data_IF_280854957385
#
_entry.id   IF_280854957385
#
_cell.length_a   1.000
_cell.length_b   1.000
_cell.length_c   1.000
_cell.angle_alpha   90.00
_cell.angle_beta   90.00
_cell.angle_gamma   90.00
#
_symmetry.space_group_name_H-M   'P 1'
#
loop_
_entity.id
_entity.type
_entity.pdbx_description
1 polymer ?
#
# COMPACT_ATOMS: atom_id res chain seq x y z
N UNK A 1 21.10 -6.89 1.87
CA UNK A 1 19.75 -7.31 3.09
C UNK A 1 19.81 -8.86 3.76
N UNK A 2 19.92 -9.83 3.09
CA UNK A 2 19.92 -11.43 3.99
C UNK A 2 21.21 -11.31 4.37
N UNK A 3 22.47 -10.97 4.39
CA UNK A 3 23.41 -10.65 5.32
C UNK A 3 22.77 -10.05 6.65
N UNK A 4 22.67 -8.85 6.18
CA UNK A 4 21.95 -8.04 7.75
C UNK A 4 20.76 -8.50 8.11
N UNK A 5 19.65 -9.25 7.61
CA UNK A 5 19.03 -10.22 8.17
C UNK A 5 19.52 -11.25 9.08
N UNK A 6 20.48 -11.63 8.84
CA UNK A 6 21.13 -13.08 9.91
C UNK A 6 21.81 -12.46 10.48
N UNK A 7 23.04 -11.07 10.30
CA UNK A 7 23.95 -10.89 11.69
C UNK A 7 23.42 -9.61 12.65
N UNK A 8 22.17 -9.61 12.44
CA UNK A 8 21.10 -8.91 13.81
C UNK A 8 20.24 -9.78 14.48
N UNK A 9 19.80 -9.30 15.32
CA UNK A 9 18.91 -10.03 16.47
C UNK A 9 17.47 -9.40 16.50
N UNK A 10 17.05 -8.06 16.60
CA UNK A 10 16.18 -7.56 17.07
C UNK A 10 15.92 -6.15 15.82
N UNK A 11 14.47 -7.00 15.51
CA UNK A 11 13.92 -5.94 14.35
C UNK A 11 12.84 -4.91 14.63
N UNK A 12 12.73 -3.80 14.20
CA UNK A 12 11.99 -2.94 14.59
C UNK A 12 11.67 -3.10 12.85
N UNK A 13 10.22 -2.86 12.50
CA UNK A 13 9.71 -3.15 11.01
C UNK A 13 8.74 -2.14 11.30
N UNK A 14 8.74 -1.23 10.39
CA UNK A 14 8.24 0.31 10.28
C UNK A 14 7.72 0.57 8.56
N UNK A 15 6.67 1.24 8.46
CA UNK A 15 6.04 1.29 7.08
C UNK A 15 5.66 2.98 6.99
N UNK A 16 4.75 3.29 5.91
CA UNK A 16 4.16 4.70 6.03
C UNK A 16 3.24 4.87 7.05
N UNK A 17 2.73 6.18 7.04
CA UNK A 17 2.05 6.68 8.43
C UNK A 17 0.46 6.22 8.08
N UNK A 18 -0.03 6.03 6.46
CA UNK A 18 -1.52 5.50 6.56
C UNK A 18 -1.19 3.93 5.73
N UNK A 19 -0.90 3.24 6.74
CA UNK A 19 -0.36 2.15 5.90
C UNK A 19 -1.58 1.55 5.29
N UNK A 20 -1.82 0.96 3.81
CA UNK A 20 -2.71 0.16 2.94
C UNK A 20 -2.08 -1.33 2.98
N UNK A 21 -3.02 -2.15 2.39
CA UNK A 21 -2.73 -3.41 1.78
C UNK A 21 -1.37 -4.22 2.01
N UNK A 22 -0.59 -3.76 0.80
CA UNK A 22 0.98 -3.81 1.05
C UNK A 22 1.84 -3.31 2.11
N UNK A 23 1.70 -2.13 2.06
CA UNK A 23 2.58 -1.84 3.74
C UNK A 23 2.07 -2.54 4.62
N UNK A 24 1.03 -3.26 5.21
CA UNK A 24 0.79 -4.01 6.38
C UNK A 24 1.49 -5.42 6.02
N UNK A 25 0.73 -5.71 4.78
CA UNK A 25 1.63 -7.55 4.44
C UNK A 25 2.99 -7.09 3.87
N UNK A 26 3.33 -6.52 3.15
CA UNK A 26 4.97 -6.85 3.62
C UNK A 26 5.25 -6.74 4.68
N UNK A 27 5.01 -5.87 5.54
CA UNK A 27 5.25 -5.85 7.10
C UNK A 27 5.35 -7.11 7.96
N UNK A 28 4.63 -7.39 7.85
CA UNK A 28 3.93 -9.04 8.58
C UNK A 28 4.64 -10.48 7.62
N UNK A 29 4.81 -10.32 6.19
CA UNK A 29 5.84 -10.96 5.53
C UNK A 29 7.06 -11.37 5.79
N UNK A 30 7.56 -9.56 6.24
CA UNK A 30 9.19 -10.13 6.41
C UNK A 30 9.46 -10.05 7.74
N UNK A 31 8.30 -9.84 8.45
CA UNK A 31 8.83 -10.60 10.10
C UNK A 31 8.37 -11.80 10.48
N UNK A 32 7.63 -12.42 9.66
CA UNK A 32 7.10 -13.91 9.29
C UNK A 32 8.78 -14.72 9.04
N UNK A 33 9.69 -14.01 7.36
CA UNK A 33 10.69 -14.27 7.28
C UNK A 33 11.68 -14.76 8.67
N UNK A 34 11.74 -13.19 9.11
CA UNK A 34 12.80 -12.93 10.86
C UNK A 34 12.54 -13.94 11.60
N UNK A 35 11.16 -14.63 11.80
CA UNK A 35 11.05 -15.65 13.15
C UNK A 35 11.55 -16.89 12.58
N UNK A 36 11.39 -17.60 11.06
CA UNK A 36 12.06 -18.52 10.64
C UNK A 36 13.87 -18.54 10.89
N UNK A 37 14.39 -17.45 10.89
CA UNK A 37 15.85 -17.30 11.63
C UNK A 37 16.15 -16.91 13.14
N UNK A 38 15.12 -17.45 13.70
CA UNK A 38 15.26 -17.42 15.17
C UNK A 38 15.68 -15.53 15.53
N UNK A 39 15.07 -14.74 14.74
CA UNK A 39 15.00 -13.46 15.00
C UNK A 39 13.85 -12.42 15.77
N UNK A 40 14.20 -11.38 16.24
CA UNK A 40 12.59 -10.97 17.35
C UNK A 40 12.49 -9.95 16.75
N UNK A 41 11.34 -10.04 15.52
CA UNK A 41 10.86 -8.77 14.68
C UNK A 41 9.57 -8.01 15.91
N UNK A 42 9.71 -6.85 15.84
CA UNK A 42 8.56 -5.73 16.50
C UNK A 42 7.77 -5.02 15.18
N UNK A 43 6.93 -5.18 15.10
CA UNK A 43 5.90 -4.02 13.59
C UNK A 43 5.36 -2.65 14.62
N UNK A 44 5.80 -1.85 14.19
CA UNK A 44 5.52 -0.55 14.39
C UNK A 44 3.94 0.06 13.88
N UNK A 45 3.06 -0.03 14.42
CA UNK A 45 1.52 0.54 13.61
C UNK A 45 0.90 1.16 14.71
N UNK A 46 1.19 2.64 13.98
CA UNK A 46 0.53 3.69 15.14
C UNK A 46 -0.75 3.83 15.38
N UNK A 47 -1.77 3.72 14.41
CA UNK A 47 -2.71 3.69 14.13
C UNK A 47 -3.85 2.48 14.21
N UNK A 48 -4.69 2.29 14.10
CA UNK A 48 -5.88 1.28 14.00
C UNK A 48 -5.88 0.36 12.76
N UNK A 49 -5.68 -0.37 12.48
CA UNK A 49 -6.18 -1.67 11.54
C UNK A 49 -6.69 -1.95 10.84
N UNK A 50 -7.23 -1.70 9.81
CA UNK A 50 -8.70 -1.66 8.85
C UNK A 50 -9.22 -2.96 9.11
N UNK A 51 -10.38 -3.48 9.05
CA UNK A 51 -11.19 -4.20 10.10
C UNK A 51 -10.58 -5.72 8.75
N UNK A 52 -10.71 -5.58 7.41
CA UNK A 52 -10.22 -6.30 6.56
C UNK A 52 -8.42 -6.58 6.41
N UNK A 53 -7.87 -6.31 7.13
CA UNK A 53 -6.58 -6.77 7.48
C UNK A 53 -6.46 -7.20 8.61
N UNK A 54 -7.61 -7.90 9.67
CA UNK A 54 -7.70 -8.06 10.71
C UNK A 54 -6.46 -9.58 10.75
N UNK A 55 -6.89 -10.16 9.65
CA UNK A 55 -6.35 -11.62 9.80
C UNK A 55 -5.01 -11.65 9.57
N UNK A 56 -4.16 -10.53 9.34
CA UNK A 56 -3.18 -10.65 8.90
C UNK A 56 -2.16 -10.06 10.67
N UNK A 57 -3.02 -9.44 11.65
CA UNK A 57 -3.07 -9.28 13.30
C UNK A 57 -3.07 -10.64 13.69
N UNK A 58 -4.41 -11.54 13.08
CA UNK A 58 -4.03 -12.78 13.89
C UNK A 58 -2.89 -13.61 13.28
N UNK A 59 -2.57 -13.62 11.87
CA UNK A 59 -1.16 -14.21 11.81
C UNK A 59 -0.10 -13.76 12.57
N UNK A 60 0.15 -12.58 12.78
CA UNK A 60 1.01 -11.67 14.08
C UNK A 60 1.22 -12.72 15.17
N UNK A 61 -0.59 -12.83 15.73
CA UNK A 61 0.04 -13.30 16.89
C UNK A 61 0.17 -14.57 16.87
N UNK A 62 -0.53 -15.52 15.85
CA UNK A 62 -0.23 -16.83 15.85
C UNK A 62 1.79 -17.24 15.45
N UNK A 63 2.42 -16.39 14.89
CA UNK A 63 3.98 -16.27 14.72
C UNK A 63 4.37 -15.70 16.00
N UNK A 64 4.30 -15.24 17.29
CA UNK A 64 4.61 -14.43 17.95
C UNK A 64 4.98 -13.32 18.01
N UNK A 65 4.81 -12.61 16.75
CA UNK A 65 5.53 -11.28 16.42
C UNK A 65 4.36 -10.01 17.22
N UNK A 66 5.28 -9.62 17.56
CA UNK A 66 4.62 -8.26 18.52
C UNK A 66 4.51 -7.05 17.92
N UNK A 67 2.93 -6.73 17.39
CA UNK A 67 2.46 -5.78 16.79
C UNK A 67 2.25 -4.49 18.04
N UNK A 68 2.88 -3.32 17.84
CA UNK A 68 3.24 -1.66 18.72
C UNK A 68 2.65 -0.69 18.19
N UNK A 69 1.79 0.15 19.21
CA UNK A 69 1.44 0.82 18.60
C UNK A 69 1.72 2.17 19.69
N UNK A 70 2.64 2.01 20.32
CA UNK A 70 3.21 3.10 21.11
C UNK A 70 4.41 2.98 21.59
N UNK A 71 5.55 3.80 22.06
CA UNK A 71 7.21 3.98 22.05
C UNK A 71 7.12 3.26 23.47
N UNK A 72 6.64 3.04 24.75
CA UNK A 72 6.72 2.59 25.64
C UNK A 72 7.24 1.02 25.50
N UNK A 73 6.49 0.69 24.59
CA UNK A 73 6.90 -0.66 24.07
C UNK A 73 7.35 -1.39 23.31
N UNK A 74 8.27 -1.21 22.67
CA UNK A 74 8.97 -0.58 21.83
C UNK A 74 10.71 -1.42 22.56
N UNK A 75 11.13 -2.56 22.14
CA UNK A 75 12.22 -3.08 22.82
C UNK A 75 13.52 -2.22 22.89
N UNK A 76 14.14 -1.91 23.24
CA UNK A 76 15.14 -1.29 24.26
C UNK A 76 16.74 -1.68 22.93
N UNK A 77 16.73 -2.94 22.67
CA UNK A 77 17.64 -3.76 22.41
C UNK A 77 17.48 -4.15 20.65
N UNK A 78 16.37 -3.12 20.55
CA UNK A 78 16.53 -2.62 18.32
C UNK A 78 18.12 -2.61 17.93
N UNK A 79 18.31 -3.60 16.94
CA UNK A 79 19.25 -3.33 16.35
C UNK A 79 19.41 -3.10 14.96
N UNK A 80 18.39 -3.13 14.07
CA UNK A 80 17.90 -3.08 12.98
C UNK A 80 16.73 -2.33 12.56
N UNK A 81 16.36 -1.66 11.94
CA UNK A 81 15.23 -1.03 11.80
C UNK A 81 15.12 -1.27 9.91
N UNK A 82 13.70 -2.34 9.42
CA UNK A 82 13.45 -2.52 8.50
C UNK A 82 12.22 -1.13 8.21
N UNK A 83 12.03 -0.62 6.56
CA UNK A 83 11.14 0.65 6.23
C UNK A 83 10.39 -0.26 5.19
N UNK A 84 9.36 -0.49 5.15
CA UNK A 84 9.03 -1.69 4.09
C UNK A 84 7.90 -0.74 3.59
N UNK A 85 7.55 -0.14 1.96
CA UNK A 85 6.31 0.37 1.59
C UNK A 85 6.48 1.92 1.57
N UNK A 86 7.04 2.52 1.66
CA UNK A 86 7.69 4.34 1.63
C UNK A 86 8.24 4.56 0.98
N UNK A 87 7.89 5.69 0.64
CA UNK A 87 8.98 6.00 -0.84
C UNK A 87 9.68 7.48 -0.51
N UNK A 88 9.04 7.89 0.55
CA UNK A 88 10.16 8.94 1.26
C UNK A 88 10.04 9.74 2.69
N UNK A 89 11.24 9.91 3.30
CA UNK A 89 10.87 10.11 5.02
C UNK A 89 9.88 10.41 5.48
N UNK A 90 9.31 11.14 5.07
CA UNK A 90 7.93 12.05 5.32
C UNK A 90 6.93 11.27 5.52
N UNK A 91 6.87 10.39 5.07
CA UNK A 91 5.68 9.69 4.98
C UNK A 91 5.85 8.42 6.17
N UNK A 92 6.82 8.55 6.94
CA UNK A 92 7.46 7.49 7.92
C UNK A 92 6.42 8.26 9.49
N UNK A 93 5.41 8.25 9.93
CA UNK A 93 5.01 8.22 11.36
C UNK A 93 6.18 7.83 12.41
N UNK A 94 7.58 8.93 12.98
CA UNK A 94 8.32 8.74 13.11
C UNK A 94 7.93 9.38 14.65
N UNK A 95 7.76 8.56 15.68
CA UNK A 95 8.16 9.12 17.12
C UNK A 95 9.12 9.45 17.51
N UNK A 96 9.16 10.16 18.86
CA UNK A 96 10.63 10.65 18.79
C UNK A 96 11.61 9.53 19.14
N UNK A 97 11.34 8.39 19.88
CA UNK A 97 12.15 7.33 20.17
C UNK A 97 12.85 6.87 18.43
N UNK A 98 11.97 6.66 17.66
CA UNK A 98 12.28 6.10 16.33
C UNK A 98 13.56 6.79 15.47
N UNK A 99 12.78 8.19 16.03
CA UNK A 99 13.17 8.99 15.08
C UNK A 99 15.01 9.13 15.37
N UNK A 100 14.84 9.34 16.78
CA UNK A 100 16.73 8.89 17.71
C UNK A 100 17.06 7.62 16.71
N UNK A 101 16.49 6.63 16.80
CA UNK A 101 16.87 5.40 16.73
C UNK A 101 17.64 5.19 15.00
N UNK A 102 16.63 6.41 14.41
CA UNK A 102 17.05 6.50 12.74
C UNK A 102 18.27 7.52 12.60
N UNK A 103 18.89 8.23 13.35
CA UNK A 103 19.64 8.41 13.49
C UNK A 103 21.08 8.00 13.92
N UNK A 104 21.16 7.00 14.79
CA UNK A 104 22.07 6.17 15.53
C UNK A 104 22.73 5.24 14.18
N UNK A 105 24.08 5.48 13.91
CA UNK A 105 24.80 4.48 12.97
C UNK A 105 24.88 3.28 13.41
N UNK A 106 24.70 2.87 14.57
CA UNK A 106 24.65 1.75 15.49
C UNK A 106 23.34 0.43 14.73
N UNK A 107 22.56 1.45 14.70
CA UNK A 107 21.00 0.63 13.92
C UNK A 107 20.90 0.86 12.63
N UNK A 108 21.39 -0.49 11.96
CA UNK A 108 21.10 -0.67 10.87
C UNK A 108 20.07 -0.35 9.83
N UNK A 109 19.61 0.15 9.18
CA UNK A 109 18.47 0.66 8.13
C UNK A 109 18.24 0.03 6.99
N UNK A 110 17.17 -1.29 7.14
CA UNK A 110 16.95 -1.77 5.59
C UNK A 110 15.66 -1.55 5.06
N UNK A 111 15.44 -1.20 3.46
CA UNK A 111 14.90 -0.59 3.43
C UNK A 111 14.29 -1.38 1.92
N UNK A 112 12.69 -2.26 1.83
CA UNK A 112 11.88 -3.20 1.06
C UNK A 112 10.87 -1.82 0.30
N UNK A 113 11.12 -1.54 -1.17
CA UNK A 113 10.24 -0.57 -1.50
C UNK A 113 9.94 -1.04 -3.36
N UNK A 114 9.17 -0.48 -3.84
CA UNK A 114 8.45 -0.40 -5.02
C UNK A 114 8.34 0.77 -5.68
N UNK A 115 8.33 1.72 -4.94
CA UNK A 115 7.85 2.73 -5.30
C UNK A 115 9.38 3.73 -6.14
N UNK A 116 8.95 4.21 -7.37
CA UNK A 116 10.13 4.80 -8.14
C UNK A 116 9.93 5.91 -8.83
N UNK A 117 9.03 6.75 -7.97
CA UNK A 117 8.80 8.18 -8.50
C UNK A 117 9.74 9.15 -8.16
N UNK A 118 9.45 9.98 -8.94
CA UNK A 118 10.74 11.37 -9.19
C UNK A 118 10.51 11.47 -7.87
N UNK A 119 9.66 11.70 -6.77
CA UNK A 119 9.24 12.20 -5.39
C UNK A 119 9.68 10.93 -4.71
N UNK A 120 10.21 10.04 -4.65
CA UNK A 120 11.05 9.12 -4.05
C UNK A 120 12.24 9.50 -3.82
N UNK A 121 12.76 9.32 -2.37
CA UNK A 121 14.04 9.06 -1.60
C UNK A 121 14.00 8.23 -0.84
N UNK A 122 15.58 7.47 -0.97
CA UNK A 122 15.33 6.49 0.41
C UNK A 122 15.58 6.71 1.33
N UNK A 123 15.44 5.88 2.30
CA UNK A 123 15.21 6.16 3.82
C UNK A 123 16.40 5.07 4.58
N UNK A 124 16.36 3.76 3.53
CA UNK A 124 16.99 2.96 4.33
C UNK A 124 19.00 3.33 4.04
N UNK A 125 20.10 2.37 4.43
CA UNK A 125 21.22 2.60 4.27
C UNK A 125 21.01 1.87 2.41
N UNK A 126 22.57 2.58 1.78
CA UNK A 126 22.13 2.57 0.34
C UNK A 126 22.28 0.92 -0.17
N UNK A 127 23.17 0.51 0.86
CA UNK A 127 23.76 -1.30 0.47
C UNK A 127 22.83 -2.23 1.08
N UNK A 128 21.68 -1.84 1.88
CA UNK A 128 20.48 -2.87 2.29
C UNK A 128 19.19 -2.44 1.91
N UNK A 129 19.12 -1.66 0.74
CA UNK A 129 17.90 -0.93 -0.12
C UNK A 129 17.32 -1.72 -1.40
N UNK A 130 16.61 -2.61 -0.62
CA UNK A 130 15.91 -3.31 -2.12
C UNK A 130 14.80 -2.38 -2.70
N UNK A 131 14.93 -1.25 -3.60
CA UNK A 131 13.91 -0.40 -3.66
C UNK A 131 14.23 -0.78 -5.68
N UNK A 132 13.14 -1.51 -5.70
CA UNK A 132 13.29 -1.43 -7.64
C UNK A 132 11.39 -1.92 -8.00
N UNK A 133 11.52 -1.83 -9.43
CA UNK A 133 10.47 -1.86 -9.85
C UNK A 133 9.68 -3.91 -9.74
N UNK A 134 8.69 -3.61 -8.98
CA UNK A 134 7.51 -4.89 -8.90
C UNK A 134 6.61 -4.36 -8.69
N UNK A 135 5.43 -5.41 -8.02
CA UNK A 135 3.59 -5.24 -8.15
C UNK A 135 3.74 -4.82 -6.66
N UNK A 136 4.27 -4.78 -5.93
CA UNK A 136 4.42 -4.12 -4.64
C UNK A 136 5.28 -4.84 -3.64
N UNK A 137 5.65 -3.82 -2.27
CA UNK A 137 6.77 -4.63 -1.69
C UNK A 137 6.70 -5.95 -1.18
N UNK A 138 5.44 -6.50 -0.70
CA UNK A 138 5.43 -7.32 -0.47
C UNK A 138 6.02 -8.99 -1.53
N UNK A 139 6.01 -8.32 -2.77
CA UNK A 139 6.33 -9.26 -3.57
C UNK A 139 7.90 -9.10 -3.78
N UNK A 140 8.73 -8.21 -3.45
CA UNK A 140 10.11 -8.11 -3.19
C UNK A 140 10.38 -8.85 -1.76
N UNK A 141 10.02 -8.42 -0.44
CA UNK A 141 9.86 -9.80 0.36
C UNK A 141 9.60 -11.28 -0.24
N UNK A 142 8.90 -11.90 -1.03
CA UNK A 142 8.15 -13.15 -1.69
C UNK A 142 9.98 -13.21 -2.32
N UNK A 143 10.49 -12.15 -3.48
CA UNK A 143 12.11 -12.52 -3.99
C UNK A 143 12.86 -12.75 -2.83
N UNK A 144 13.20 -12.03 -1.65
CA UNK A 144 14.37 -12.78 -0.86
C UNK A 144 14.12 -13.82 -0.17
N UNK A 145 13.00 -14.02 -0.13
CA UNK A 145 12.74 -15.85 0.45
C UNK A 145 12.84 -16.41 -0.40
N UNK A 146 12.37 -16.39 -2.16
CA UNK A 146 13.00 -17.21 -2.99
C UNK A 146 14.73 -17.21 -3.41
N UNK A 147 15.71 -16.38 -3.13
CA UNK A 147 16.84 -16.21 -2.89
C UNK A 147 17.50 -17.07 -1.85
N UNK A 148 16.66 -17.36 -0.51
CA UNK A 148 17.23 -18.16 0.50
C UNK A 148 16.96 -19.21 0.14
N UNK A 149 15.68 -20.20 -0.29
CA UNK A 149 14.97 -21.16 -0.64
C UNK A 149 16.50 -21.69 -1.52
N UNK A 150 16.93 -21.20 -2.26
CA UNK A 150 18.50 -21.43 -3.22
C UNK A 150 19.48 -22.21 -1.87
N UNK A 151 19.64 -21.24 -1.07
CA UNK A 151 20.73 -21.49 0.35
C UNK A 151 20.23 -22.80 1.07
N UNK A 152 20.52 -23.69 0.72
CA UNK A 152 20.08 -24.90 1.41
C UNK A 152 20.69 -25.11 2.84
N UNK A 153 22.75 -24.97 2.54
CA UNK A 153 23.40 -25.01 3.85
C UNK A 153 22.58 -23.96 4.61
N UNK A 154 22.54 -22.95 4.56
CA UNK A 154 22.02 -21.57 5.55
C UNK A 154 20.52 -22.23 5.98
N UNK A 155 19.68 -23.25 5.59
CA UNK A 155 18.68 -23.33 5.44
C UNK A 155 18.50 -24.68 6.52
N UNK A 156 19.17 -25.54 6.27
CA UNK A 156 19.20 -26.52 7.20
C UNK A 156 20.29 -25.95 8.35
N UNK A 157 21.10 -25.26 8.67
CA UNK A 157 21.70 -24.51 9.57
C UNK A 157 20.66 -23.92 10.95
N UNK A 158 19.34 -23.66 10.26
CA UNK A 158 17.80 -23.16 10.90
C UNK A 158 16.79 -23.86 10.84
N UNK A 159 17.21 -25.20 10.85
CA UNK A 159 16.25 -26.27 10.45
C UNK A 159 15.07 -25.97 9.55
N UNK A 160 15.15 -25.25 8.54
CA UNK A 160 14.23 -24.50 8.15
C UNK A 160 13.72 -25.85 6.64
N UNK A 161 13.28 -25.79 6.36
CA UNK A 161 12.26 -27.09 5.12
C UNK A 161 11.91 -26.41 3.98
N UNK A 162 11.33 -25.06 4.54
CA UNK A 162 11.01 -23.97 3.21
C UNK A 162 11.15 -22.89 3.93
N UNK A 163 11.09 -22.00 3.43
CA UNK A 163 11.07 -20.73 3.77
C UNK A 163 9.61 -20.04 3.55
N UNK A 164 9.04 -20.83 2.56
CA UNK A 164 7.38 -20.70 2.40
C UNK A 164 6.37 -21.29 3.14
N UNK A 165 5.77 -21.05 4.10
CA UNK A 165 4.83 -21.02 4.84
C UNK A 165 3.34 -20.59 4.46
N UNK A 166 2.02 -20.87 4.74
CA UNK A 166 0.69 -20.77 4.24
C UNK A 166 0.66 -19.27 5.15
N UNK A 167 0.81 -18.89 6.10
CA UNK A 167 0.85 -17.39 6.23
C UNK A 167 1.67 -16.52 5.86
N UNK A 168 3.02 -16.91 5.74
CA UNK A 168 3.84 -16.31 4.55
C UNK A 168 3.52 -15.91 3.17
N UNK A 169 3.09 -16.91 2.61
CA UNK A 169 2.48 -16.85 1.38
C UNK A 169 1.12 -16.14 1.39
N UNK A 170 0.40 -16.17 2.36
CA UNK A 170 -0.96 -15.56 2.00
C UNK A 170 -1.11 -14.06 2.26
N UNK A 171 0.13 -13.31 3.07
CA UNK A 171 0.75 -12.01 3.67
C UNK A 171 1.13 -11.36 2.40
N UNK A 172 2.35 -11.96 1.51
CA UNK A 172 2.90 -11.97 0.32
C UNK A 172 1.41 -11.44 -0.94
N UNK A 173 0.74 -12.31 -0.89
CA UNK A 173 -0.40 -12.49 -1.79
C UNK A 173 -1.52 -11.35 -1.39
N UNK A 174 -1.51 -11.26 -0.24
CA UNK A 174 -2.30 -9.34 -0.08
C UNK A 174 -2.10 -8.64 -0.25
N UNK A 175 -0.74 -7.95 -0.01
CA UNK A 175 0.07 -7.21 -0.30
C UNK A 175 -0.25 -7.01 -2.35
N UNK A 176 -0.01 -7.99 -2.53
CA UNK A 176 -0.02 -8.08 -4.60
C UNK A 176 -1.37 -8.25 -5.16
N UNK A 177 -2.22 -8.21 -4.24
CA UNK A 177 -3.94 -8.18 -4.68
C UNK A 177 -3.96 -6.90 -4.32
N UNK A 178 -3.81 -6.13 -2.94
CA UNK A 178 -4.08 -5.17 -2.72
C UNK A 178 -3.57 -3.87 -3.69
N UNK A 179 -2.66 -3.94 -4.19
CA UNK A 179 -1.84 -2.87 -4.90
C UNK A 179 -2.01 -3.17 -6.63
N UNK A 180 -2.41 -4.74 -7.07
CA UNK A 180 -2.40 -4.97 -8.56
C UNK A 180 -3.73 -5.11 -8.93
N UNK A 181 -4.96 -4.77 -7.50
CA UNK A 181 -6.38 -5.23 -8.12
C UNK A 181 -6.53 -6.36 -8.61
N UNK A 182 -6.58 -7.86 -7.36
CA UNK A 182 -6.19 -9.30 -8.14
C UNK A 182 -5.58 -9.19 -9.17
N UNK A 183 -4.27 -8.65 -9.37
CA UNK A 183 -3.24 -8.68 -10.70
C UNK A 183 -3.48 -8.68 -11.90
N UNK A 184 -4.52 -7.31 -12.35
CA UNK A 184 -5.10 -6.70 -12.63
C UNK A 184 -4.32 -5.66 -13.43
N UNK A 185 -3.15 -5.26 -12.78
CA UNK A 185 -2.49 -4.10 -13.05
C UNK A 185 -0.89 -4.47 -12.80
N UNK A 186 -0.74 -5.86 -13.30
CA UNK A 186 0.75 -6.58 -13.64
C UNK A 186 1.32 -5.61 -14.48
N UNK A 187 2.16 -5.55 -14.43
CA UNK A 187 2.40 -4.55 -15.84
C UNK A 187 3.89 -5.27 -16.60
N UNK A 188 4.62 -5.71 -15.98
CA UNK A 188 5.94 -6.73 -16.40
C UNK A 188 5.15 -8.21 -16.58
N UNK A 189 6.46 -9.19 -17.32
CA UNK A 189 6.31 -9.98 -17.38
C UNK A 189 6.68 -10.99 -16.40
N UNK A 190 7.72 -10.53 -15.19
CA UNK A 190 8.47 -10.79 -14.02
C UNK A 190 7.20 -10.59 -12.85
N UNK A 191 6.62 -9.60 -12.98
CA UNK A 191 5.22 -9.16 -11.99
C UNK A 191 4.10 -10.28 -12.17
N UNK A 192 3.97 -10.79 -13.37
CA UNK A 192 3.05 -12.14 -13.29
C UNK A 192 3.26 -13.45 -13.48
N UNK A 193 4.61 -13.59 -13.62
CA UNK A 193 5.46 -14.97 -12.79
C UNK A 193 5.40 -14.81 -11.23
N UNK A 194 5.75 -13.79 -10.57
CA UNK A 194 5.70 -13.78 -8.92
C UNK A 194 4.21 -14.03 -8.71
N UNK A 195 3.58 -13.28 -9.24
CA UNK A 195 2.16 -13.48 -8.62
C UNK A 195 1.67 -14.95 -9.12
N UNK A 196 1.92 -15.52 -10.05
CA UNK A 196 1.67 -16.80 -10.64
C UNK A 196 2.74 -18.20 -9.82
N UNK A 197 3.44 -17.38 -9.40
CA UNK A 197 4.51 -18.27 -8.37
C UNK A 197 3.72 -18.33 -7.05
N UNK A 198 3.55 -17.05 -6.45
CA UNK A 198 3.03 -17.62 -5.04
C UNK A 198 1.50 -17.93 -5.30
N UNK A 199 0.85 -17.26 -6.04
CA UNK A 199 -0.74 -18.32 -5.96
C UNK A 199 -0.56 -19.25 -6.20
N UNK A 200 0.27 -20.51 -7.54
CA UNK A 200 0.79 -21.74 -7.14
C UNK A 200 0.96 -22.12 -6.28
N UNK A 201 1.88 -21.71 -4.99
CA UNK A 201 2.21 -21.97 -4.03
C UNK A 201 1.06 -21.96 -2.84
N UNK A 202 0.58 -20.89 -2.94
CA UNK A 202 -0.91 -21.10 -2.02
C UNK A 202 -1.35 -22.34 -2.98
N UNK A 203 -2.21 -22.29 -3.37
CA UNK A 203 -3.06 -23.10 -4.19
C UNK A 203 -2.61 -25.13 -3.74
N UNK A 204 -1.27 -24.86 -3.80
CA UNK A 204 -0.39 -26.40 -3.58
C UNK A 204 -0.50 -26.62 -1.95
N UNK A 205 -0.43 -25.18 -0.67
CA UNK A 205 -0.67 -25.62 0.39
C UNK A 205 -1.62 -25.49 0.94
N UNK A 206 -2.54 -25.12 -0.01
CA UNK A 206 -4.20 -25.18 0.80
C UNK A 206 -4.75 -26.53 0.04
N UNK A 207 -4.32 -27.42 -0.83
CA UNK A 207 -4.87 -28.88 -1.34
C UNK A 207 -4.18 -30.09 0.17
N UNK A 208 -3.35 -29.47 0.91
CA UNK A 208 -3.12 -30.06 1.96
C UNK A 208 -3.92 -29.85 3.20
N UNK A 209 -4.78 -30.78 3.71
CA UNK A 209 -6.29 -30.63 4.49
C UNK A 209 -5.25 -29.50 5.65
N UNK A 210 -6.92 -28.47 5.46
CA UNK A 210 -6.45 -27.48 6.55
C UNK A 210 -7.96 -27.57 7.29
N UNK A 211 -7.32 -28.05 8.56
CA UNK A 211 -8.62 -28.22 9.89
C UNK A 211 -9.20 -26.90 10.60
N UNK A 212 -8.88 -25.99 9.86
CA UNK A 212 -9.81 -24.75 10.72
C UNK A 212 -10.81 -23.48 9.10
N UNK A 213 -11.77 -24.19 9.44
CA UNK A 213 -13.27 -23.01 8.81
C UNK A 213 -12.88 -21.36 8.80
N UNK A 214 -11.77 -20.90 9.15
CA UNK A 214 -12.05 -19.89 9.50
C UNK A 214 -10.83 -19.40 8.15
N UNK A 215 -9.96 -20.02 7.53
CA UNK A 215 -9.40 -20.07 6.41
C UNK A 215 -9.64 -19.46 4.74
N UNK A 216 -8.85 -18.40 4.31
CA UNK A 216 -8.85 -18.54 2.80
C UNK A 216 -8.56 -19.31 1.82
N UNK A 217 -9.81 -20.22 1.19
CA UNK A 217 -9.64 -21.30 0.85
C UNK A 217 -9.21 -21.35 -0.72
N UNK A 218 -9.25 -19.62 -1.38
CA UNK A 218 -8.90 -19.65 -2.85
C UNK A 218 -8.89 -17.89 -2.77
N UNK A 219 -7.89 -17.25 -3.71
CA UNK A 219 -7.49 -16.67 -4.03
C UNK A 219 -8.81 -15.11 -4.06
N UNK A 220 -9.87 -15.69 -4.55
CA UNK A 220 -11.05 -14.95 -4.69
C UNK A 220 -11.54 -14.52 -3.10
N UNK A 221 -11.58 -15.45 -2.38
CA UNK A 221 -11.82 -14.93 -0.99
C UNK A 221 -11.42 -13.66 -0.04
N UNK A 222 -9.35 -13.66 -0.93
CA UNK A 222 -8.70 -12.95 0.21
C UNK A 222 -9.30 -11.77 -0.65
N UNK A 223 -9.43 -11.55 -1.84
CA UNK A 223 -9.97 -10.20 -2.60
C UNK A 223 -10.95 -9.90 -2.48
N UNK A 224 -12.02 -10.35 -1.97
CA UNK A 224 -13.44 -10.72 -1.34
C UNK A 224 -13.20 -10.03 -0.06
N UNK A 225 -12.43 -10.01 0.53
CA UNK A 225 -12.31 -9.45 2.39
C UNK A 225 -11.61 -8.49 1.67
N UNK A 226 -10.93 -7.88 0.82
CA UNK A 226 -9.80 -7.08 1.12
C UNK A 226 -10.79 -5.67 0.41
N UNK A 227 -12.22 -6.12 -0.30
CA UNK A 227 -13.24 -5.05 -0.78
C UNK A 227 -14.36 -5.02 0.24
N UNK A 228 -14.32 -5.92 1.44
CA UNK A 228 -15.59 -5.84 2.48
C UNK A 228 -15.50 -4.81 2.79
N UNK A 229 -16.51 -3.33 2.45
CA UNK A 229 -16.60 -2.14 3.56
C UNK A 229 -17.48 -2.57 4.49
N UNK A 230 -17.52 -2.38 6.32
CA UNK A 230 -18.14 -1.78 7.23
C UNK A 230 -19.35 -1.28 6.97
N UNK A 231 -20.20 -2.09 7.64
CA UNK A 231 -21.02 -0.94 7.67
C UNK A 231 -20.78 0.86 7.93
N UNK A 232 -20.32 1.11 8.57
CA UNK A 232 -19.78 2.79 8.85
C UNK A 232 -19.19 3.12 7.39
N UNK A 233 -18.22 1.84 6.77
CA UNK A 233 -17.46 2.59 5.48
C UNK A 233 -18.89 2.47 4.21
N UNK A 234 -19.47 1.96 4.13
CA UNK A 234 -21.11 1.82 3.44
C UNK A 234 -21.27 2.72 3.85
N UNK A 235 -21.81 3.12 4.84
CA UNK A 235 -22.67 4.78 5.26
C UNK A 235 -21.63 5.62 4.37
N UNK A 236 -20.34 6.28 4.86
CA UNK A 236 -19.46 6.97 3.86
C UNK A 236 -19.18 7.02 2.78
N UNK A 237 -19.06 5.66 1.88
CA UNK A 237 -19.25 5.47 0.61
C UNK A 237 -20.89 5.90 0.13
N UNK A 238 -22.06 5.60 0.30
CA UNK A 238 -23.40 6.52 0.01
C UNK A 238 -23.03 7.89 -0.03
N UNK A 239 -22.54 8.45 0.98
CA UNK A 239 -22.62 10.11 1.47
C UNK A 239 -21.77 10.26 0.09
N UNK A 240 -20.68 10.22 -0.13
CA UNK A 240 -19.70 10.57 -1.18
C UNK A 240 -20.65 9.91 -2.29
N UNK A 241 -20.83 8.96 -2.57
CA UNK A 241 -21.69 8.99 -3.91
C UNK A 241 -22.66 9.12 -4.65
N UNK A 242 -23.56 9.88 -3.65
CA UNK A 242 -24.48 10.43 -3.83
C UNK A 242 -23.99 11.62 -4.78
N UNK A 243 -22.87 12.59 -4.22
CA UNK A 243 -22.07 13.38 -5.45
C UNK A 243 -21.72 13.18 -6.17
N UNK A 244 -21.10 11.92 -7.14
CA UNK A 244 -20.86 11.35 -8.16
C UNK A 244 -21.43 12.26 -9.25
N UNK A 245 -21.04 12.83 -10.36
CA UNK A 245 -20.96 13.17 -11.51
C UNK A 245 -20.13 12.56 -12.54
N UNK A 246 -20.38 12.24 -13.75
CA UNK A 246 -20.09 11.71 -15.07
C UNK A 246 -19.82 12.95 -16.32
N UNK A 247 -18.47 13.02 -16.92
CA UNK A 247 -18.25 12.86 -18.13
C UNK A 247 -18.01 12.23 -19.02
N UNK A 248 -17.85 12.27 -20.49
CA UNK A 248 -17.25 11.26 -21.48
C UNK A 248 -16.63 10.26 -20.82
N UNK A 249 -15.81 10.91 -20.22
CA UNK A 249 -14.68 9.79 -19.95
C UNK A 249 -13.87 9.24 -18.32
N UNK A 250 -14.77 10.47 -17.50
CA UNK A 250 -14.53 10.82 -16.04
C UNK A 250 -15.74 10.45 -15.17
N UNK A 251 -15.77 9.55 -14.04
CA UNK A 251 -16.33 9.95 -13.01
C UNK A 251 -15.61 10.45 -12.16
N UNK A 252 -16.68 11.31 -11.80
CA UNK A 252 -15.85 12.38 -10.53
C UNK A 252 -16.59 12.69 -9.40
N UNK A 253 -16.01 13.49 -8.79
CA UNK A 253 -16.73 14.06 -7.24
C UNK A 253 -15.77 15.42 -6.72
N UNK A 254 -16.81 15.88 -6.10
CA UNK A 254 -16.17 17.08 -5.71
C UNK A 254 -16.73 17.29 -4.08
N UNK A 255 -15.99 17.29 -3.53
CA UNK A 255 -16.14 17.75 -1.90
C UNK A 255 -15.72 18.93 -1.16
N UNK A 256 -16.72 19.74 -1.06
CA UNK A 256 -16.60 20.96 -0.41
C UNK A 256 -16.06 20.85 0.98
N UNK A 257 -15.57 22.10 1.49
CA UNK A 257 -15.46 21.85 2.84
C UNK A 257 -16.83 21.25 3.48
N UNK A 258 -17.87 22.37 3.54
CA UNK A 258 -19.27 21.95 4.46
C UNK A 258 -19.43 19.67 4.32
N UNK A 259 -19.19 19.41 3.33
CA UNK A 259 -18.95 18.23 3.25
C UNK A 259 -17.48 17.40 3.58
N UNK A 260 -16.50 17.83 3.96
CA UNK A 260 -15.02 17.44 4.49
C UNK A 260 -15.42 17.61 5.65
N UNK A 261 -16.45 19.12 5.99
CA UNK A 261 -16.71 18.77 7.36
C UNK A 261 -17.82 17.93 8.21
N UNK A 262 -18.93 17.78 7.38
CA UNK A 262 -19.75 16.55 7.68
C UNK A 262 -19.05 14.96 7.80
N UNK A 263 -18.26 14.84 7.42
CA UNK A 263 -17.46 13.79 7.21
C UNK A 263 -16.70 13.16 8.15
N UNK A 264 -15.71 14.46 8.57
CA UNK A 264 -14.97 14.52 9.26
C UNK A 264 -15.56 14.87 11.22
N UNK A 265 -16.85 15.06 10.78
CA UNK A 265 -17.98 14.90 12.04
C UNK A 265 -18.48 13.19 12.29
N UNK A 266 -18.66 12.84 11.48
CA UNK A 266 -19.29 11.42 11.19
C UNK A 266 -18.70 10.04 11.21
N UNK A 267 -17.48 10.23 10.56
CA UNK A 267 -16.69 9.03 10.29
C UNK A 267 -15.07 9.41 10.69
N UNK A 268 -14.35 8.16 11.02
CA UNK A 268 -12.68 8.82 11.36
C UNK A 268 -12.08 9.29 10.12
N UNK A 269 -10.93 9.55 9.92
CA UNK A 269 -9.98 9.77 9.14
C UNK A 269 -9.94 8.23 8.39
N UNK A 270 -9.61 7.09 9.35
CA UNK A 270 -9.21 6.05 8.44
C UNK A 270 -10.34 5.43 7.34
N UNK A 271 -11.24 5.85 8.01
CA UNK A 271 -12.51 5.62 6.85
C UNK A 271 -12.94 6.53 5.94
N UNK A 272 -12.65 7.64 6.14
CA UNK A 272 -12.71 8.63 5.01
C UNK A 272 -11.74 8.27 3.94
N UNK A 273 -10.43 7.69 4.02
CA UNK A 273 -9.09 8.04 3.32
C UNK A 273 -9.91 6.40 2.41
N UNK A 274 -10.19 5.07 3.03
CA UNK A 274 -10.88 4.00 2.87
C UNK A 274 -11.66 3.94 2.09
N UNK A 275 -12.95 4.64 2.45
CA UNK A 275 -13.77 5.25 1.29
C UNK A 275 -13.50 5.70 0.24
N UNK A 276 -12.58 6.80 0.52
CA UNK A 276 -12.84 7.90 -0.79
C UNK A 276 -11.62 6.75 -1.92
N UNK A 277 -10.74 5.99 -1.18
CA UNK A 277 -9.94 4.82 -2.45
C UNK A 277 -11.29 4.09 -2.85
N UNK A 278 -11.88 3.40 -2.58
CA UNK A 278 -13.36 2.50 -3.14
C UNK A 278 -14.14 2.93 -4.14
N UNK A 279 -14.76 4.51 -3.64
CA UNK A 279 -15.15 5.49 -4.19
C UNK A 279 -14.28 5.86 -5.86
N UNK A 280 -13.17 6.10 -5.50
CA UNK A 280 -12.43 6.32 -7.35
C UNK A 280 -12.08 4.85 -7.98
N UNK A 281 -12.07 3.61 -7.09
CA UNK A 281 -11.89 2.70 -8.42
C UNK A 281 -13.39 2.18 -8.82
N UNK A 282 -14.67 2.46 -8.04
CA UNK A 282 -15.96 2.34 -8.46
C UNK A 282 -16.21 3.48 -9.62
N UNK A 283 -15.85 4.52 -9.42
CA UNK A 283 -15.86 5.62 -10.36
C UNK A 283 -15.43 5.35 -11.39
N UNK A 284 -14.09 5.04 -11.66
CA UNK A 284 -13.21 4.44 -13.05
C UNK A 284 -13.70 3.35 -13.92
N UNK A 285 -14.19 2.18 -12.65
CA UNK A 285 -15.11 1.11 -13.43
C UNK A 285 -16.22 1.91 -14.34
N UNK A 286 -17.16 2.36 -13.87
CA UNK A 286 -18.31 2.97 -14.47
C UNK A 286 -18.38 3.79 -15.27
N UNK A 287 -17.13 4.52 -15.10
CA UNK A 287 -16.70 5.59 -16.13
C UNK A 287 -16.52 4.48 -18.08
N UNK A 288 -15.90 3.33 -17.31
CA UNK A 288 -14.71 2.93 -18.24
C UNK A 288 -13.66 3.34 -18.70
N UNK A 289 -12.55 4.32 -17.98
CA UNK A 289 -11.53 4.76 -18.40
C UNK A 289 -11.03 5.29 -16.85
N UNK A 290 -11.32 6.61 -16.52
CA UNK A 290 -10.63 7.19 -15.50
C UNK A 290 -11.89 7.76 -14.33
N UNK A 291 -11.73 7.73 -12.74
CA UNK A 291 -11.88 8.90 -11.96
C UNK A 291 -11.04 9.60 -11.27
N UNK A 292 -11.67 10.69 -10.46
CA UNK A 292 -11.25 11.95 -10.36
C UNK A 292 -12.05 12.08 -9.15
N UNK A 293 -11.35 12.04 -7.75
CA UNK A 293 -12.12 12.56 -6.52
C UNK A 293 -11.42 14.21 -6.00
N UNK A 294 -11.62 15.20 -6.24
CA UNK A 294 -11.59 16.49 -5.72
C UNK A 294 -11.95 16.86 -4.07
N UNK A 295 -11.23 17.25 -3.17
CA UNK A 295 -11.84 17.62 -2.12
C UNK A 295 -10.64 18.74 -1.08
N UNK A 296 -11.63 18.94 -0.20
CA UNK A 296 -10.87 20.24 1.00
C UNK A 296 -10.32 19.27 2.17
N UNK A 297 -8.55 19.47 2.16
CA UNK A 297 -8.51 19.06 3.45
C UNK A 297 -7.91 19.94 4.41
N UNK A 298 -7.48 19.61 5.70
CA UNK A 298 -6.36 20.35 6.38
C UNK A 298 -5.51 19.21 7.22
N UNK A 299 -4.28 19.33 6.49
CA UNK A 299 -3.30 18.43 6.95
C UNK A 299 -2.33 19.32 7.49
N UNK A 300 -1.70 19.09 8.60
CA UNK A 300 -0.85 19.50 9.16
C UNK A 300 -0.59 21.38 9.43
N UNK A 301 -2.17 21.92 9.38
CA UNK A 301 -2.88 23.22 10.18
C UNK A 301 -2.82 24.15 8.30
N UNK A 302 -2.19 23.09 7.23
CA UNK A 302 -2.40 24.17 6.06
C UNK A 302 -4.07 23.94 5.30
N UNK A 303 -4.52 24.74 5.11
CA UNK A 303 -5.70 24.21 3.96
C UNK A 303 -5.16 23.91 2.45
N UNK A 304 -5.29 22.84 2.24
CA UNK A 304 -5.16 22.15 0.73
C UNK A 304 -6.37 21.57 -0.22
N UNK A 305 -6.67 21.85 -1.26
CA UNK A 305 -7.22 20.88 -2.29
C UNK A 305 -6.45 19.72 -2.53
N UNK A 306 -7.12 18.57 -2.73
CA UNK A 306 -6.79 17.61 -2.91
C UNK A 306 -7.51 16.93 -4.19
N UNK A 307 -6.97 15.79 -4.68
CA UNK A 307 -7.21 15.63 -6.14
C UNK A 307 -6.68 13.89 -5.87
N UNK A 308 -7.25 13.18 -6.50
CA UNK A 308 -7.10 11.53 -6.35
C UNK A 308 -7.87 11.36 -7.60
N UNK A 309 -6.83 10.65 -8.96
CA UNK A 309 -6.95 9.65 -9.42
C UNK A 309 -7.15 8.23 -9.63
N UNK A 310 -7.81 7.19 -10.78
CA UNK A 310 -7.94 6.16 -11.22
C UNK A 310 -8.33 6.08 -12.27
N UNK A 311 -7.43 4.60 -12.98
CA UNK A 311 -8.02 4.56 -14.06
C UNK A 311 -8.58 3.07 -13.70
N UNK A 312 -9.70 2.88 -14.69
CA UNK A 312 -10.22 1.80 -14.74
C UNK A 312 -9.07 0.69 -15.49
N UNK A 313 -9.84 -0.53 -14.48
CA UNK A 313 -8.71 -1.86 -14.76
C UNK A 313 -8.71 -2.33 -16.51
N UNK A 314 -9.83 -2.18 -17.05
CA UNK A 314 -9.39 -2.76 -18.63
C UNK A 314 -9.20 -1.67 -19.60
N UNK A 315 -9.21 -0.40 -18.70
CA UNK A 315 -8.42 1.16 -19.58
C UNK A 315 -7.12 1.25 -20.08
N UNK A 316 -6.01 0.37 -20.65
CA UNK A 316 -4.49 0.37 -20.12
C UNK A 316 -4.03 1.31 -21.57
N UNK A 317 -4.49 2.27 -22.27
CA UNK A 317 -4.22 2.52 -23.20
C UNK A 317 -3.84 4.29 -22.84
N UNK A 318 -3.68 4.52 -21.13
CA UNK A 318 -3.47 5.83 -20.93
C UNK A 318 -3.19 5.42 -19.49
N UNK A 319 -1.38 6.58 -19.41
CA UNK A 319 -0.85 6.16 -18.04
C UNK A 319 -1.28 7.23 -17.36
N UNK A 320 -1.43 7.58 -15.93
CA UNK A 320 -2.27 8.83 -15.50
C UNK A 320 -1.18 9.66 -15.02
N UNK A 321 0.12 9.25 -15.20
CA UNK A 321 1.13 10.32 -14.90
C UNK A 321 1.40 11.27 -15.87
N UNK A 322 1.20 10.75 -17.14
CA UNK A 322 0.99 12.09 -17.85
C UNK A 322 -0.27 12.95 -17.42
N UNK A 323 -1.36 12.84 -17.14
CA UNK A 323 -2.33 14.16 -16.50
C UNK A 323 -0.92 14.98 -15.62
N UNK A 324 -0.42 14.86 -14.51
CA UNK A 324 0.91 15.67 -13.72
C UNK A 324 1.46 16.45 -14.63
N UNK A 325 2.39 16.26 -16.26
CA UNK A 325 3.04 16.77 -17.01
C UNK A 325 1.83 17.51 -17.88
N UNK A 326 0.84 16.89 -18.25
CA UNK A 326 -0.02 18.16 -19.12
C UNK A 326 -0.71 19.51 -18.12
N UNK A 327 -0.96 18.79 -17.23
CA UNK A 327 -1.26 20.26 -16.27
C UNK A 327 -0.58 20.84 -15.24
N UNK A 328 1.26 20.67 -15.58
CA UNK A 328 2.16 21.26 -15.03
C UNK A 328 2.60 20.62 -13.56
N UNK A 329 1.58 19.64 -13.37
CA UNK A 329 1.85 19.59 -11.81
C UNK A 329 3.26 19.11 -10.65
N UNK A 330 3.45 20.05 -10.34
CA UNK A 330 4.84 19.43 -9.95
C UNK A 330 4.82 18.71 -8.39
N UNK A 331 3.82 19.26 -7.81
CA UNK A 331 3.57 18.50 -6.32
C UNK A 331 2.58 17.14 -6.07
N UNK A 332 2.75 16.15 -7.29
CA UNK A 332 2.02 15.15 -7.60
C UNK A 332 2.53 14.14 -7.53
N UNK A 333 2.11 12.70 -7.32
CA UNK A 333 2.85 11.61 -7.18
C UNK A 333 1.53 10.49 -7.77
N UNK A 334 1.98 9.47 -8.07
CA UNK A 334 1.68 8.08 -8.12
C UNK A 334 2.10 7.17 -9.23
N UNK A 335 1.40 6.21 -9.71
CA UNK A 335 2.15 4.67 -10.84
C UNK A 335 1.07 5.20 -12.25
N UNK A 336 1.16 4.56 -13.18
CA UNK A 336 0.36 4.94 -14.49
C UNK A 336 -1.00 4.44 -13.80
N UNK A 337 -1.75 3.56 -13.26
CA UNK A 337 -3.14 2.98 -12.61
C UNK A 337 -3.74 4.13 -11.60
N UNK A 338 -2.82 4.69 -11.07
CA UNK A 338 -3.37 6.03 -10.01
C UNK A 338 -2.15 7.15 -9.47
N UNK A 339 -2.92 8.10 -9.90
CA UNK A 339 -2.27 9.59 -9.18
C UNK A 339 -3.15 10.32 -8.36
N UNK A 340 -2.01 10.95 -7.15
CA UNK A 340 -2.42 11.64 -6.38
C UNK A 340 -1.80 13.47 -6.75
N UNK A 341 -2.75 14.53 -6.53
CA UNK A 341 -2.06 15.49 -6.10
C UNK A 341 -2.32 16.42 -5.50
N UNK A 342 -1.88 17.97 -4.61
CA UNK A 342 -2.41 18.97 -3.90
C UNK A 342 -2.11 20.41 -4.47
N UNK A 343 -3.04 20.87 -3.79
CA UNK A 343 -2.45 22.44 -3.96
C UNK A 343 -3.00 23.19 -2.98
N UNK A 344 -2.48 24.60 -2.10
CA UNK A 344 -2.93 24.94 -1.37
C UNK A 344 -3.76 25.98 -1.21
N UNK A 345 -4.91 25.86 -0.62
CA UNK A 345 -6.64 26.31 -1.24
C UNK A 345 -6.52 27.76 -1.99
N UNK A 346 -5.44 28.19 -0.79
CA UNK A 346 -5.42 30.07 -1.71
C UNK A 346 -5.02 29.66 -3.45
N UNK A 347 -4.54 28.72 -3.67
CA UNK A 347 -4.18 28.52 -5.53
C UNK A 347 -5.45 28.06 -6.08
N UNK A 348 -6.52 27.86 -5.74
CA UNK A 348 -7.73 27.38 -5.93
C UNK A 348 -8.86 28.26 -5.37
N UNK A 349 -9.03 28.86 -5.91
CA UNK A 349 -10.85 29.75 -4.71
C UNK A 349 -11.56 29.25 -5.08
N UNK A 350 -11.91 28.81 -6.37
CA UNK A 350 -13.16 28.15 -7.00
C UNK A 350 -13.26 26.58 -7.73
N UNK A 351 -13.34 25.38 -6.81
CA UNK A 351 -12.58 24.25 -7.19
C UNK A 351 -13.93 23.66 -7.93
N UNK A 352 -14.87 24.29 -8.08
CA UNK A 352 -15.81 23.68 -9.52
C UNK A 352 -15.43 23.45 -10.44
N UNK A 353 -14.88 25.15 -10.86
CA UNK A 353 -14.45 25.76 -12.03
C UNK A 353 -12.84 25.36 -12.26
N UNK A 354 -12.26 25.10 -11.71
CA UNK A 354 -10.84 24.48 -11.52
C UNK A 354 -11.01 23.08 -12.35
N UNK A 355 -11.87 22.26 -11.66
CA UNK A 355 -12.55 20.33 -11.83
C UNK A 355 -13.00 21.02 -13.31
N UNK A 356 -13.91 21.91 -13.54
CA UNK A 356 -14.30 21.83 -15.13
C UNK A 356 -13.72 22.20 -16.15
N UNK A 357 -12.53 23.32 -16.06
CA UNK A 357 -11.15 23.71 -17.08
C UNK A 357 -10.75 22.29 -17.31
N UNK A 358 -10.59 21.53 -16.18
CA UNK A 358 -9.25 20.55 -15.82
C UNK A 358 -9.85 18.88 -16.71
N UNK A 359 -10.78 18.68 -16.89
CA UNK A 359 -11.34 17.67 -16.96
C UNK A 359 -11.47 17.94 -18.61
N UNK A 360 -11.86 18.12 -19.69
CA UNK A 360 -11.78 18.78 -20.88
C UNK A 360 -10.32 18.28 -21.61
N UNK A 361 -9.45 19.20 -20.59
CA UNK A 361 -7.91 18.51 -20.93
C UNK A 361 -7.56 17.33 -20.97
N UNK A 362 -7.60 16.65 -19.64
CA UNK A 362 -7.68 15.45 -19.60
C UNK A 362 -8.33 14.33 -20.84
N UNK A 363 -9.75 14.62 -21.07
CA UNK A 363 -10.15 13.91 -21.72
C UNK A 363 -9.38 14.21 -23.52
N UNK A 364 -8.93 15.16 -23.64
CA UNK A 364 -8.35 15.38 -24.95
C UNK A 364 -7.06 14.48 -25.26
N UNK A 365 -6.49 14.19 -23.67
CA UNK A 365 -5.07 13.61 -23.70
C UNK A 365 -5.36 12.06 -24.09
N UNK A 366 -6.70 11.53 -23.05
CA UNK A 366 -7.41 10.30 -23.39
C UNK A 366 -7.75 9.86 -24.31
N UNK A 367 -8.15 10.64 -25.47
CA UNK A 367 -8.88 10.40 -26.91
C UNK A 367 -7.20 9.96 -27.37
N UNK A 368 -6.15 11.08 -27.61
CA UNK A 368 -5.18 11.09 -28.53
C UNK A 368 -4.50 10.08 -27.86
N UNK A 369 -4.57 9.22 -26.99
CA UNK A 369 -3.60 8.17 -26.55
C UNK A 369 -5.11 6.76 -26.98
N UNK A 370 -6.34 6.99 -27.34
CA UNK A 370 -6.81 5.93 -27.63
C UNK A 370 -6.61 5.97 -29.79
N UNK A 371 -6.25 7.16 -29.64
CA UNK A 371 -5.95 6.38 -31.07
C UNK A 371 -4.71 6.51 -31.84
N UNK A 372 -4.06 6.41 -31.03
CA UNK A 372 -2.58 6.37 -31.23
C UNK A 372 -2.51 4.75 -31.13
#
# INVERSE_FOLDING_TARGET
IIEMMLARSNFLICGHKSPDEDCIASMVAFAILLTKFDKFPQIYLPGSIPDNLQYLVKICKYNSIRIVSGTRRILNSIDAIVICDTPKPSMLELNPRIARMMKDDSIVRIEIDHHLGGDSDYIGMPEYSLVTAASSSSELVGYLALKLRTRKKLLNKYLISDPFSRNFVLAILTGILGDTQKGQFLKSRREKKFYDIFSGMYNTILERMTVRDTNFTNMEQIFEELQHLTEREVACFNYINERRRFSESIGYVILHEDDMDHLYREFDHEIITTVTKAIANTLAEKSGRLSLICFADQAGGEKLVQFRMRRGHLFRSFDLRDVLYILNIANGGGHEGAIGFRFPQNSIPDIDRYVEEMIPVIEDAVERAVKA
#
